data_IF_520234159196
#
_entry.id   IF_520234159196
#
_cell.length_a   1.000
_cell.length_b   1.000
_cell.length_c   1.000
_cell.angle_alpha   90.00
_cell.angle_beta   90.00
_cell.angle_gamma   90.00
#
_symmetry.space_group_name_H-M   'P 1'
#
loop_
_entity.id
_entity.type
_entity.pdbx_description
1 polymer ?
#
# COMPACT_ATOMS: atom_id res chain seq x y z
N UNK A 1 -18.33 -27.48 -2.25
CA UNK A 1 -17.53 -27.26 -0.82
C UNK A 1 -16.32 -26.82 -0.83
N UNK A 2 -16.07 -25.49 -0.25
CA UNK A 2 -15.60 -24.62 -0.60
C UNK A 2 -13.72 -24.78 -0.35
N UNK A 3 -13.12 -25.00 -1.05
CA UNK A 3 -11.07 -24.88 -0.88
C UNK A 3 -11.09 -23.55 -0.69
N UNK A 4 -11.50 -22.61 -0.74
CA UNK A 4 -10.45 -20.91 -0.30
C UNK A 4 -10.57 -20.95 1.24
N UNK A 5 -9.28 -20.01 1.23
CA UNK A 5 -9.23 -19.29 2.58
C UNK A 5 -8.30 -20.11 3.56
N UNK A 6 -7.51 -20.73 3.18
CA UNK A 6 -5.96 -21.05 3.87
C UNK A 6 -5.48 -19.11 4.06
N UNK A 7 -6.01 -18.58 3.67
CA UNK A 7 -5.55 -16.78 2.96
C UNK A 7 -5.32 -16.00 4.60
N UNK A 8 -5.48 -16.24 5.60
CA UNK A 8 -5.26 -15.82 7.03
C UNK A 8 -3.85 -15.13 7.26
N UNK A 9 -2.81 -15.60 7.30
CA UNK A 9 -1.81 -15.16 8.01
C UNK A 9 -0.89 -14.62 6.76
N UNK A 10 -0.77 -14.71 5.48
CA UNK A 10 -0.05 -14.41 5.09
C UNK A 10 -0.74 -12.36 4.77
N UNK A 11 -1.94 -11.88 4.97
CA UNK A 11 -2.44 -10.66 4.87
C UNK A 11 -2.26 -9.80 6.23
N UNK A 12 -1.11 -10.41 7.01
CA UNK A 12 -0.76 -9.60 7.82
C UNK A 12 0.78 -8.45 7.24
N UNK A 13 1.20 -9.46 6.34
CA UNK A 13 2.53 -8.80 5.98
C UNK A 13 2.23 -8.02 4.72
N UNK A 14 2.40 -6.67 4.83
CA UNK A 14 2.56 -5.74 3.54
C UNK A 14 4.38 -6.23 2.57
N UNK A 15 3.73 -6.47 1.13
CA UNK A 15 4.75 -6.90 0.46
C UNK A 15 5.76 -5.91 0.51
N UNK A 16 7.45 -5.50 0.75
CA UNK A 16 8.09 -4.49 0.91
C UNK A 16 8.05 -3.31 -0.85
N UNK A 17 7.68 -3.83 -1.34
CA UNK A 17 7.86 -3.00 -2.78
C UNK A 17 6.57 -1.93 -2.59
N UNK A 18 5.17 -2.64 -1.61
CA UNK A 18 4.20 -1.39 -1.30
C UNK A 18 4.14 -1.11 0.45
N UNK A 19 5.43 -1.52 1.10
CA UNK A 19 5.82 -1.02 2.08
C UNK A 19 6.48 0.23 1.61
N UNK A 20 7.34 0.57 0.60
CA UNK A 20 7.90 1.42 0.43
C UNK A 20 6.82 3.06 -0.06
N UNK A 21 5.92 2.38 -0.59
CA UNK A 21 4.69 2.95 -1.37
C UNK A 21 4.46 3.82 -0.19
N UNK A 22 4.02 2.75 0.92
CA UNK A 22 2.80 3.69 2.08
C UNK A 22 4.30 4.86 2.33
N UNK A 23 4.97 4.03 2.88
CA UNK A 23 6.08 5.06 4.02
C UNK A 23 5.92 6.74 2.93
N UNK A 24 6.18 6.58 1.32
CA UNK A 24 6.09 7.60 0.71
C UNK A 24 4.41 9.01 1.07
N UNK A 25 3.59 7.69 1.20
CA UNK A 25 2.14 8.18 0.78
C UNK A 25 1.96 9.38 2.37
N UNK A 26 2.45 8.39 3.60
CA UNK A 26 2.82 8.94 4.75
C UNK A 26 3.34 10.22 4.99
N UNK A 27 4.44 10.66 3.92
CA UNK A 27 5.17 11.98 3.43
C UNK A 27 4.01 13.32 3.36
N UNK A 28 2.94 12.53 2.63
CA UNK A 28 2.19 13.80 1.65
C UNK A 28 2.91 14.20 0.93
N UNK A 29 3.65 13.35 0.18
CA UNK A 29 4.24 13.54 -0.99
C UNK A 29 3.44 13.16 -2.68
N UNK A 30 3.48 14.05 -3.36
CA UNK A 30 2.84 13.99 -4.63
C UNK A 30 3.63 12.30 -5.35
N UNK A 31 2.59 12.40 -6.24
CA UNK A 31 2.93 10.64 -7.04
C UNK A 31 4.11 11.30 -7.73
N UNK A 32 4.70 12.14 -8.12
CA UNK A 32 5.39 12.14 -9.10
C UNK A 32 6.87 12.03 -8.20
N UNK A 33 6.67 13.22 -6.91
CA UNK A 33 7.73 13.40 -6.14
C UNK A 33 8.10 11.47 -5.41
N UNK A 34 7.19 10.89 -4.76
CA UNK A 34 7.27 9.83 -4.38
C UNK A 34 7.43 8.54 -5.55
N UNK A 35 7.45 8.82 -6.95
CA UNK A 35 7.70 8.01 -7.60
C UNK A 35 9.52 7.96 -7.98
N UNK A 36 10.07 9.45 -8.52
CA UNK A 36 11.12 10.08 -8.20
C UNK A 36 12.37 9.37 -7.43
N UNK A 37 11.50 9.68 -5.93
CA UNK A 37 12.56 9.12 -4.65
C UNK A 37 12.51 7.66 -4.89
N UNK A 38 11.81 7.03 -5.26
CA UNK A 38 11.50 5.34 -5.33
C UNK A 38 12.55 4.90 -6.97
N UNK A 39 13.02 5.80 -7.74
CA UNK A 39 13.54 5.11 -8.75
C UNK A 39 12.34 4.48 -9.64
N UNK A 40 11.35 5.10 -9.78
CA UNK A 40 10.19 3.89 -10.21
C UNK A 40 9.32 5.01 -11.11
N UNK A 41 8.85 4.53 -12.28
CA UNK A 41 7.96 5.57 -13.00
C UNK A 41 6.99 5.61 -12.49
N UNK A 42 5.86 6.65 -12.73
CA UNK A 42 4.80 7.00 -12.41
C UNK A 42 3.92 6.33 -12.22
N UNK A 43 3.34 5.60 -13.70
CA UNK A 43 2.96 4.43 -13.91
C UNK A 43 2.54 3.10 -12.98
N UNK A 44 4.42 3.04 -12.99
CA UNK A 44 4.65 1.96 -11.91
C UNK A 44 4.23 2.09 -10.20
N UNK A 45 4.13 3.80 -9.89
CA UNK A 45 4.44 3.87 -8.81
C UNK A 45 2.38 3.89 -8.38
N UNK A 46 1.56 4.39 -9.14
CA UNK A 46 0.08 4.59 -9.11
C UNK A 46 -0.49 2.82 -9.25
N UNK A 47 0.13 2.14 -10.40
CA UNK A 47 -0.04 0.43 -9.73
C UNK A 47 -0.24 -0.06 -8.67
N UNK A 48 1.20 0.06 -7.59
CA UNK A 48 1.20 0.10 -6.52
C UNK A 48 0.65 0.62 -5.83
N UNK A 49 -0.07 1.79 -5.53
CA UNK A 49 -0.73 2.70 -4.70
C UNK A 49 -2.26 2.03 -4.88
N UNK A 50 -2.57 1.45 -6.50
CA UNK A 50 -4.26 0.86 -6.24
C UNK A 50 -3.84 -1.10 -5.90
N UNK A 51 -2.81 -1.06 -5.67
CA UNK A 51 -2.60 -2.57 -5.05
C UNK A 51 -2.51 -2.46 -3.61
N UNK A 52 -1.93 -1.28 -3.29
CA UNK A 52 -1.62 -1.34 -1.67
C UNK A 52 -3.12 -1.01 -0.95
N UNK A 53 -4.24 0.00 -1.93
CA UNK A 53 -5.33 0.54 -1.40
C UNK A 53 -6.19 -0.88 -1.40
N UNK A 54 -6.25 -1.62 -2.52
CA UNK A 54 -6.85 -3.24 -2.41
C UNK A 54 -6.15 -4.10 -1.24
N UNK A 55 -5.18 -4.10 -1.01
CA UNK A 55 -4.74 -5.10 -0.03
C UNK A 55 -4.76 -4.57 1.70
N UNK A 56 -5.04 -3.06 1.44
CA UNK A 56 -5.73 -2.38 2.79
C UNK A 56 -7.26 -2.66 2.86
N UNK A 57 -7.67 -3.08 1.69
CA UNK A 57 -9.54 -2.65 1.74
C UNK A 57 -10.31 -1.63 1.58
N UNK A 58 -9.38 -0.74 1.16
CA UNK A 58 -9.84 0.75 1.35
C UNK A 58 -9.76 1.67 -0.07
N UNK A 59 -10.44 2.75 -0.21
CA UNK A 59 -10.31 3.27 -1.66
C UNK A 59 -9.72 4.73 -1.97
N UNK A 60 -9.23 5.43 -0.51
CA UNK A 60 -8.43 6.32 -0.68
C UNK A 60 -7.03 6.33 0.26
N UNK A 61 -6.13 6.92 -0.31
CA UNK A 61 -5.15 6.98 0.47
C UNK A 61 -5.08 7.91 1.55
N UNK A 62 -6.06 8.37 2.26
CA UNK A 62 -5.74 9.35 3.06
C UNK A 62 -6.86 8.12 4.42
N UNK A 63 -7.79 6.98 3.62
CA UNK A 63 -8.09 5.98 4.43
C UNK A 63 -7.34 4.98 4.58
N UNK A 64 -6.09 4.77 3.64
CA UNK A 64 -4.44 3.93 3.74
C UNK A 64 -3.87 4.35 5.14
N UNK A 65 -3.32 5.77 5.17
CA UNK A 65 -2.70 6.45 6.34
C UNK A 65 -2.88 5.81 7.48
N UNK A 66 -4.87 6.01 7.70
CA UNK A 66 -5.54 5.92 9.04
C UNK A 66 -5.22 4.34 9.05
N UNK A 67 -5.78 3.73 8.09
CA UNK A 67 -5.88 2.21 8.02
C UNK A 67 -3.99 1.61 8.88
N UNK A 68 -3.06 1.97 8.07
CA UNK A 68 -1.66 1.94 8.50
C UNK A 68 -1.15 2.08 10.14
N UNK A 69 -2.43 3.07 10.66
CA UNK A 69 -2.25 3.50 11.90
C UNK A 69 -2.31 2.60 12.75
N UNK A 70 -3.50 2.21 12.27
CA UNK A 70 -4.78 1.19 12.93
C UNK A 70 -3.86 -0.23 13.16
N UNK A 71 -3.34 -0.64 12.04
CA UNK A 71 -2.48 -2.37 11.70
C UNK A 71 -0.94 -2.17 12.75
N UNK A 72 -0.41 -0.42 12.99
CA UNK A 72 0.61 -0.33 13.82
C UNK A 72 1.46 -0.77 12.70
N UNK A 73 1.63 -0.81 11.74
CA UNK A 73 2.24 -0.35 10.45
C UNK A 73 3.59 0.51 10.14
N UNK A 74 3.39 1.87 11.23
CA UNK A 74 3.96 3.02 11.40
C UNK A 74 4.07 3.43 13.00
#
# INVERSE_FOLDING_TARGET
>A
MDDSSRHDTTRRVLPEHLQAVLLQLLTGATDQAASNRLGISPRTYSRRVSELLAHLGVESRFQAGAEAMRRSWV
#
